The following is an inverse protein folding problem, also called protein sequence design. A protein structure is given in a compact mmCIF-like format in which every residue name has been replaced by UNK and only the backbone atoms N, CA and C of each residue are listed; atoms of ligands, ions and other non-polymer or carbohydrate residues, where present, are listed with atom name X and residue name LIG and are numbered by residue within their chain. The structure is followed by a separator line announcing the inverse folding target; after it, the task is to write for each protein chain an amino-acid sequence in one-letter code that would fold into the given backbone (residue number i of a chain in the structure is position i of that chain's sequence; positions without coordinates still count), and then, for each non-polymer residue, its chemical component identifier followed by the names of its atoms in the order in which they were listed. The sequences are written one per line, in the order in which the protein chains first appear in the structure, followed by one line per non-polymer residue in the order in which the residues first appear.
data_IF_461268836067
#
_entry.id   IF_461268836067
#
_cell.length_a   1.000
_cell.length_b   1.000
_cell.length_c   1.000
_cell.angle_alpha   90.00
_cell.angle_beta   90.00
_cell.angle_gamma   90.00
#
_symmetry.space_group_name_H-M   'P 1'
#
loop_
_entity.id
_entity.type
_entity.pdbx_description
1 polymer ?
#
# COMPACT_ATOMS: atom_id res chain seq x y z
N UNK A 1 -7.55 -0.61 -16.40
CA UNK A 1 -6.43 -1.61 -15.93
C UNK A 1 -5.36 -0.49 -16.44
N UNK A 2 -4.17 -0.29 -15.67
CA UNK A 2 -2.97 0.50 -15.66
C UNK A 2 -2.27 -0.38 -16.99
N UNK A 3 -1.97 0.25 -18.36
CA UNK A 3 -0.68 -0.30 -19.00
C UNK A 3 0.92 -0.93 -18.71
N UNK A 4 0.95 -2.11 -18.71
CA UNK A 4 2.86 -2.54 -18.64
C UNK A 4 3.07 -1.43 -18.50
N UNK A 5 3.53 -0.81 -19.50
CA UNK A 5 4.65 0.40 -19.85
C UNK A 5 4.19 1.62 -18.91
N UNK A 6 2.88 1.54 -18.40
CA UNK A 6 2.59 2.75 -17.36
C UNK A 6 3.39 2.12 -16.17
N UNK A 7 3.35 0.91 -15.52
CA UNK A 7 3.57 0.06 -14.70
C UNK A 7 5.31 0.53 -14.51
N UNK A 8 5.92 -0.11 -15.39
CA UNK A 8 6.98 0.73 -15.41
C UNK A 8 7.66 1.46 -15.04
N UNK A 9 6.45 2.70 -14.87
CA UNK A 9 7.03 4.20 -15.11
C UNK A 9 6.73 4.91 -13.38
N UNK A 10 6.84 3.71 -12.58
CA UNK A 10 5.93 3.76 -11.15
C UNK A 10 7.54 3.90 -10.09
N UNK A 11 7.46 4.58 -9.30
CA UNK A 11 8.35 4.11 -8.48
C UNK A 11 8.02 3.26 -7.18
N UNK A 12 8.70 2.99 -6.71
CA UNK A 12 8.32 1.84 -5.44
C UNK A 12 7.52 2.11 -4.48
N UNK A 13 7.63 3.14 -3.99
CA UNK A 13 6.50 3.95 -3.71
C UNK A 13 4.82 3.87 -3.76
N UNK A 14 4.86 4.11 -5.14
CA UNK A 14 3.50 4.05 -6.09
C UNK A 14 3.24 2.78 -5.98
N UNK A 15 4.37 1.76 -6.63
CA UNK A 15 3.61 0.86 -6.58
C UNK A 15 3.27 -0.08 -4.88
N UNK A 16 3.70 0.35 -4.12
CA UNK A 16 3.26 -0.12 -2.70
C UNK A 16 1.89 0.92 -2.58
N UNK A 17 1.31 1.99 -2.96
CA UNK A 17 0.25 2.26 -2.88
C UNK A 17 -1.03 1.72 -3.50
N UNK A 18 -0.53 1.13 -4.90
CA UNK A 18 -1.05 0.54 -5.90
C UNK A 18 -1.59 -0.73 -5.15
N UNK A 19 -0.76 -1.01 -4.16
CA UNK A 19 -0.71 -2.78 -3.82
C UNK A 19 -2.02 -2.71 -2.86
N UNK A 20 -1.96 -1.42 -2.02
CA UNK A 20 -2.48 -1.22 -1.02
C UNK A 20 -4.22 -1.06 -1.71
N UNK A 21 -4.65 0.16 -2.81
CA UNK A 21 -5.32 -0.03 -3.79
C UNK A 21 -6.19 -1.34 -4.39
N UNK A 22 -5.73 -2.26 -4.80
CA UNK A 22 -6.00 -3.14 -5.66
C UNK A 22 -5.96 -4.45 -4.12
N UNK A 23 -5.99 -4.32 -3.14
CA UNK A 23 -6.13 -5.51 -2.18
C UNK A 23 -7.71 -4.90 -1.47
N UNK A 24 -8.03 -3.65 -1.42
CA UNK A 24 -9.07 -2.78 -0.89
C UNK A 24 -10.18 -3.25 -1.98
N UNK A 25 -10.03 -2.91 -3.11
CA UNK A 25 -10.73 -3.28 -4.53
C UNK A 25 -11.45 -4.78 -4.39
N UNK A 26 -9.98 -6.46 -4.22
CA UNK A 26 -10.51 -7.09 -4.28
C UNK A 26 -11.24 -7.74 -2.38
N UNK A 27 -11.13 -7.04 -1.65
CA UNK A 27 -11.65 -7.21 -0.26
C UNK A 27 -13.51 -6.49 -0.25
N UNK A 28 -13.19 -5.67 -1.33
CA UNK A 28 -14.97 -4.60 -1.72
C UNK A 28 -15.62 -6.14 -2.24
N UNK A 29 -14.96 -6.17 -3.41
CA UNK A 29 -15.26 -7.30 -4.62
C UNK A 29 -15.71 -8.73 -4.22
N UNK A 30 -14.72 -9.07 -3.18
CA UNK A 30 -15.41 -10.19 -2.74
C UNK A 30 -16.21 -10.30 -1.73
N UNK A 31 -16.65 -9.22 -1.32
CA UNK A 31 -17.83 -9.19 0.09
C UNK A 31 -19.08 -8.88 -0.68
N UNK A 32 -18.81 -8.05 -1.58
CA UNK A 32 -20.20 -8.17 -3.04
C UNK A 32 -20.70 -9.65 -3.36
N UNK A 33 -19.39 -10.20 -3.94
CA UNK A 33 -19.53 -11.65 -4.19
C UNK A 33 -20.09 -12.55 -3.07
N UNK A 34 -19.70 -12.56 -2.07
CA UNK A 34 -20.17 -13.08 -1.19
C UNK A 34 -21.87 -12.85 -1.02
N UNK A 35 -22.18 -11.56 -0.57
CA UNK A 35 -23.71 -11.32 -0.46
C UNK A 35 -24.39 -11.87 -1.13
N UNK A 36 -24.25 -12.05 -2.78
CA UNK A 36 -24.54 -12.58 -3.80
C UNK A 36 -24.96 -14.09 -4.31
N UNK A 37 -24.33 -14.84 -3.13
CA UNK A 37 -23.51 -15.90 -3.03
C UNK A 37 -22.43 -16.56 -4.66
N UNK A 38 -21.75 -15.73 -4.74
CA UNK A 38 -21.04 -16.08 -6.08
C UNK A 38 -19.55 -16.56 -5.25
N UNK A 39 -19.62 -17.62 -4.93
CA UNK A 39 -18.23 -17.98 -3.68
C UNK A 39 -17.31 -18.11 -4.51
N UNK A 40 -16.98 -18.74 -5.80
CA UNK A 40 -15.96 -19.14 -6.61
C UNK A 40 -15.34 -17.56 -6.55
N UNK A 41 -16.15 -16.44 -7.38
CA UNK A 41 -15.69 -15.43 -7.40
C UNK A 41 -14.96 -14.70 -5.99
N UNK A 42 -15.73 -14.78 -5.04
CA UNK A 42 -15.24 -14.23 -3.61
C UNK A 42 -13.68 -15.07 -3.42
N UNK A 43 -14.28 -16.52 -3.42
CA UNK A 43 -12.82 -17.41 -3.07
C UNK A 43 -11.38 -16.58 -4.13
N UNK A 44 -11.84 -16.57 -5.03
CA UNK A 44 -10.62 -15.73 -6.50
C UNK A 44 -10.08 -14.40 -5.59
N UNK A 45 -11.06 -13.48 -5.43
CA UNK A 45 -10.63 -12.24 -4.59
C UNK A 45 -10.31 -12.35 -3.60
N UNK A 46 -10.32 -13.19 -2.57
CA UNK A 46 -9.74 -13.08 -1.45
C UNK A 46 -8.68 -13.67 -1.32
N UNK A 47 -7.92 -14.47 -2.20
CA UNK A 47 -6.81 -15.26 -2.43
C UNK A 47 -5.80 -13.97 -3.19
N UNK A 48 -6.14 -13.06 -3.67
CA UNK A 48 -5.39 -12.22 -4.48
C UNK A 48 -5.20 -11.20 -3.29
N UNK A 49 -6.21 -10.54 -2.36
CA UNK A 49 -6.29 -9.97 -1.46
C UNK A 49 -4.70 -10.15 -0.33
N UNK A 50 -5.00 -11.85 0.21
CA UNK A 50 -4.20 -12.47 0.66
C UNK A 50 -2.64 -12.19 0.17
N UNK A 51 -2.71 -12.91 -1.10
CA UNK A 51 -1.04 -12.90 -1.96
C UNK A 51 -1.01 -11.35 -1.63
N UNK A 52 -1.51 -10.43 -1.57
CA UNK A 52 -0.96 -9.24 -1.67
C UNK A 52 -0.35 -8.51 -0.36
N UNK A 53 -0.93 -8.94 0.76
CA UNK A 53 -0.16 -8.94 1.91
C UNK A 53 0.95 -9.80 2.47
N UNK A 54 0.80 -10.84 1.28
CA UNK A 54 2.36 -11.91 1.74
C UNK A 54 3.14 -10.92 0.61
N UNK A 55 3.18 -10.57 -0.19
CA UNK A 55 4.00 -10.00 -0.77
C UNK A 55 4.60 -8.87 -0.40
N UNK A 56 4.18 -7.57 0.43
CA UNK A 56 4.39 -6.62 0.87
C UNK A 56 5.16 -7.02 2.01
N UNK A 57 5.06 -8.18 3.10
CA UNK A 57 5.45 -8.41 3.91
C UNK A 57 7.08 -9.00 3.30
N UNK A 58 7.16 -9.61 2.36
CA UNK A 58 7.99 -10.25 1.72
C UNK A 58 9.06 -9.31 1.02
N UNK A 59 8.45 -7.54 0.65
CA UNK A 59 9.02 -6.66 0.13
C UNK A 59 9.34 -5.73 0.87
N UNK A 60 9.32 -6.13 2.39
CA UNK A 60 9.74 -5.02 3.22
C UNK A 60 11.65 -4.77 3.84
N UNK A 61 11.83 -3.54 3.45
CA UNK A 61 13.04 -3.43 4.28
C UNK A 61 13.63 -3.62 5.23
N UNK A 62 13.79 -4.84 6.15
CA UNK A 62 14.73 -4.68 7.12
C UNK A 62 15.40 -3.75 7.81
N UNK A 63 16.04 -2.91 7.11
CA UNK A 63 16.75 -2.48 7.59
C UNK A 63 16.59 -0.56 8.40
N UNK A 64 15.11 -1.07 7.79
CA UNK A 64 14.43 -0.29 9.05
C UNK A 64 14.17 -0.13 9.96
N UNK A 65 14.36 -1.23 10.70
CA UNK A 65 14.46 -1.63 11.96
C UNK A 65 12.78 -1.98 12.57
N UNK A 66 12.40 -1.42 13.49
CA UNK A 66 11.06 -2.20 14.39
C UNK A 66 10.00 -1.60 13.55
N UNK A 67 10.42 -0.52 12.31
CA UNK A 67 8.69 -0.20 11.47
C UNK A 67 8.73 -1.46 10.56
N UNK A 68 9.78 -2.34 10.30
CA UNK A 68 9.86 -3.25 9.31
C UNK A 68 8.83 -4.40 10.00
N UNK A 69 9.43 -4.66 11.50
CA UNK A 69 8.82 -6.31 12.04
C UNK A 69 7.45 -5.54 12.12
N UNK A 70 7.01 -4.53 12.36
CA UNK A 70 5.80 -4.16 13.02
C UNK A 70 4.64 -4.11 11.91
N UNK A 71 5.09 -3.73 10.62
CA UNK A 71 4.84 -4.13 9.08
C UNK A 71 4.69 -5.24 8.74
N UNK A 72 5.77 -6.25 8.83
CA UNK A 72 5.65 -7.59 8.52
C UNK A 72 4.66 -8.61 9.49
N UNK A 73 4.41 -8.26 10.95
CA UNK A 73 3.70 -8.50 11.98
C UNK A 73 1.85 -8.32 11.43
N UNK A 74 1.79 -7.42 11.11
CA UNK A 74 0.74 -6.54 10.56
C UNK A 74 0.22 -7.47 9.24
N UNK A 75 0.95 -7.64 8.34
CA UNK A 75 0.55 -8.06 6.83
C UNK A 75 0.16 -9.39 6.85
N UNK A 76 1.18 -10.12 7.93
CA UNK A 76 1.17 -11.91 8.64
C UNK A 76 -0.57 -11.69 8.74
N UNK A 77 -1.02 -10.69 9.73
CA UNK A 77 -2.07 -10.88 10.51
C UNK A 77 -3.17 -10.56 9.74
N UNK A 78 -3.22 -9.73 8.71
CA UNK A 78 -4.03 -9.48 7.65
C UNK A 78 -4.23 -10.38 6.39
N UNK A 79 -3.07 -11.54 6.07
CA UNK A 79 -3.38 -12.55 5.12
C UNK A 79 -4.24 -13.19 6.00
N UNK A 80 -3.64 -13.84 7.02
CA UNK A 80 -4.23 -14.74 8.05
C UNK A 80 -6.21 -14.63 8.11
N UNK A 81 -6.79 -13.31 8.58
CA UNK A 81 -7.65 -12.83 8.81
C UNK A 81 -8.70 -12.83 7.12
N UNK A 82 -7.65 -12.49 6.00
CA UNK A 82 -8.46 -12.62 4.72
C UNK A 82 -8.93 -14.05 4.41
N UNK A 83 -7.66 -15.42 4.68
CA UNK A 83 -7.89 -16.69 4.42
C UNK A 83 -8.86 -17.25 5.96
N UNK A 84 -9.21 -16.56 6.59
CA UNK A 84 -10.04 -16.84 7.59
C UNK A 84 -12.04 -16.58 7.35
N UNK A 85 -11.51 -15.32 6.97
CA UNK A 85 -12.63 -14.74 5.69
C UNK A 85 -13.25 -15.69 4.32
N UNK A 86 -12.74 -16.20 4.06
CA UNK A 86 -12.52 -17.04 2.82
C UNK A 86 -13.15 -17.97 3.34
N UNK A 87 -12.72 -18.67 3.97
CA UNK A 87 -12.59 -20.21 4.52
C UNK A 87 -14.46 -20.04 5.32
N UNK A 88 -14.71 -19.20 5.73
CA UNK A 88 -16.11 -19.20 6.87
C UNK A 88 -16.86 -18.08 6.26
N UNK A 89 -16.08 -17.91 4.60
CA UNK A 89 -17.34 -16.47 4.13
C UNK A 89 -18.08 -15.44 4.76
N UNK A 90 -17.01 -15.07 5.66
CA UNK A 90 -18.02 -14.29 7.15
C UNK A 90 -17.27 -12.63 6.54
N UNK A 91 -18.28 -12.24 6.15
CA UNK A 91 -18.16 -10.29 5.53
C UNK A 91 -17.97 -9.46 6.73
N UNK A 92 -17.92 -9.86 7.91
CA UNK A 92 -17.63 -8.78 9.30
C UNK A 92 -15.76 -8.99 9.28
N UNK A 93 -15.40 -10.14 9.36
CA UNK A 93 -13.63 -10.18 9.18
C UNK A 93 -13.08 -9.49 7.51
N UNK A 94 -14.16 -9.24 6.63
CA UNK A 94 -13.67 -8.61 5.71
C UNK A 94 -13.67 -7.43 5.97
N UNK A 95 -14.73 -6.69 6.09
CA UNK A 95 -14.97 -5.36 6.73
C UNK A 95 -13.75 -4.56 7.78
N UNK A 96 -13.45 -6.01 8.59
CA UNK A 96 -12.60 -5.66 10.20
C UNK A 96 -10.78 -5.24 9.25
N UNK A 97 -10.94 -5.99 8.30
CA UNK A 97 -9.59 -6.02 6.98
C UNK A 97 -9.43 -4.69 6.47
N UNK A 98 -10.58 -4.49 5.67
CA UNK A 98 -10.42 -3.07 5.07
C UNK A 98 -10.27 -2.09 5.60
N UNK A 99 -10.90 -1.95 7.08
CA UNK A 99 -10.82 -0.58 7.82
C UNK A 99 -9.02 -0.42 8.24
N UNK A 100 -8.64 -1.90 8.51
CA UNK A 100 -6.70 -2.05 9.01
C UNK A 100 -6.25 -1.31 7.36
N UNK A 101 -6.74 -2.13 6.12
CA UNK A 101 -5.84 -1.21 5.22
C UNK A 101 -6.13 0.03 4.52
N UNK A 102 -7.49 0.47 4.93
CA UNK A 102 -7.43 1.68 4.45
C UNK A 102 -6.98 3.00 5.67
N UNK A 103 -6.54 2.41 7.07
CA UNK A 103 -5.59 3.22 7.94
C UNK A 103 -4.15 3.11 7.28
N UNK A 104 -3.85 2.08 7.39
CA UNK A 104 -2.30 1.61 6.02
C UNK A 104 -2.30 2.47 4.78
N UNK A 105 -3.02 2.84 3.77
CA UNK A 105 -3.49 3.31 2.67
C UNK A 105 -2.86 5.12 3.09
N UNK A 106 -4.30 5.05 3.98
CA UNK A 106 -4.04 6.43 4.13
C UNK A 106 -2.21 7.36 4.56
N UNK A 107 -1.94 6.33 5.44
CA UNK A 107 -0.48 6.83 6.12
C UNK A 107 0.81 6.76 5.41
N UNK A 108 0.59 5.64 4.69
CA UNK A 108 1.35 5.62 3.34
C UNK A 108 1.60 6.58 2.62
N UNK A 109 0.21 6.92 1.82
CA UNK A 109 -0.20 8.13 1.21
C UNK A 109 0.33 9.67 1.68
N UNK A 110 0.01 9.87 2.84
CA UNK A 110 0.36 10.95 3.83
C UNK A 110 2.19 10.93 4.03
N UNK A 111 2.72 9.53 4.13
CA UNK A 111 4.26 9.86 4.48
C UNK A 111 4.66 10.41 2.66
N UNK A 112 3.99 9.41 1.60
CA UNK A 112 4.72 9.89 0.63
C UNK A 112 4.53 11.73 -0.14
N UNK A 113 3.28 12.15 0.24
CA UNK A 113 3.16 13.42 0.25
C UNK A 113 4.07 14.30 1.16
N UNK A 114 4.52 14.08 2.28
CA UNK A 114 5.40 14.91 3.49
C UNK A 114 7.00 14.50 2.53
N UNK A 115 7.30 13.56 2.35
CA UNK A 115 8.71 13.37 1.47
C UNK A 115 8.68 14.23 0.32
N UNK A 116 7.63 14.14 -0.49
CA UNK A 116 7.85 15.59 -1.66
C UNK A 116 7.74 16.78 -1.25
N UNK A 117 7.34 16.73 -0.46
CA UNK A 117 7.37 18.58 0.40
C UNK A 117 8.96 18.78 0.97
N UNK A 118 9.22 17.52 1.53
CA UNK A 118 10.64 17.68 1.98
C UNK A 118 11.82 18.02 0.71
N UNK A 119 11.42 17.32 -0.38
CA UNK A 119 12.92 17.13 -1.14
C UNK A 119 12.57 18.81 -1.87
N UNK A 120 11.21 18.78 -2.22
CA UNK A 120 11.32 20.16 -2.96
C UNK A 120 11.81 21.47 -1.90
N UNK A 121 11.41 21.52 -1.34
CA UNK A 121 12.12 22.31 -0.12
C UNK A 121 13.92 22.58 0.33
N UNK A 122 14.13 20.81 -0.18
CA UNK A 122 15.39 21.00 -0.03
C UNK A 122 16.26 21.80 -1.60
N UNK A 123 15.49 21.14 -2.46
CA UNK A 123 15.75 21.78 -3.53
C UNK A 123 15.90 23.01 -3.65
N UNK A 124 14.73 23.54 -3.36
CA UNK A 124 14.76 25.39 -3.42
C UNK A 124 15.82 26.18 -2.57
N UNK A 125 16.10 25.38 -1.19
CA UNK A 125 17.43 25.90 -0.29
C UNK A 125 18.63 25.87 -0.74
N UNK A 126 18.75 24.61 -1.67
CA UNK A 126 20.58 24.16 -2.39
C UNK A 126 20.36 25.65 -3.92
N UNK A 127 19.38 25.53 -4.59
CA UNK A 127 19.40 26.95 -5.05
C UNK A 127 19.37 28.68 -5.01
N UNK A 128 19.07 28.41 -4.00
CA UNK A 128 19.16 29.76 -3.44
C UNK A 128 20.26 30.11 -3.16
N UNK A 129 21.29 28.98 -2.23
CA UNK A 129 22.79 29.34 -1.86
C UNK A 129 23.38 29.45 -2.79
N UNK A 130 23.01 28.86 -4.01
CA UNK A 130 23.93 28.81 -5.19
C UNK A 130 23.68 30.19 -6.22
N UNK A 131 22.43 30.58 -5.84
CA UNK A 131 22.11 32.11 -6.41
C UNK A 131 22.87 33.17 -5.80
N UNK A 132 22.87 32.83 -3.91
CA UNK A 132 23.58 33.75 -3.57
C UNK A 132 25.14 33.85 -3.16
N UNK A 133 25.56 32.86 -3.78
CA UNK A 133 27.08 32.53 -3.83
C UNK A 133 27.73 32.73 -5.42
N UNK A 134 26.68 32.64 -6.33
CA UNK A 134 26.83 33.24 -7.55
C UNK A 134 27.23 34.94 -7.32
N UNK A 135 25.82 35.01 -6.57
CA UNK A 135 26.23 37.05 -6.23
C UNK A 135 27.21 37.48 -6.10
N UNK A 136 27.69 37.38 -4.76
CA UNK A 136 28.57 37.69 -4.73
C UNK A 136 30.52 37.85 -4.65
N UNK A 137 30.16 36.79 -5.95
CA UNK A 137 31.65 36.42 -6.98
C UNK A 137 31.82 37.86 -8.50
N UNK A 138 30.59 38.73 -8.34
CA UNK A 138 30.88 39.44 -9.22
C UNK A 138 30.79 41.08 -8.76
#
# INVERSE_FOLDING_TARGET
MISNEALHKKTPQELTALLYEASLDHLESAKEAIESGEYLTANTKLQKAADIFYRLGAGLNYEAGIIADQLDAMYNYLSDKVVTANYEKNTVIIDEVIEHVEILYRAWTEAMKNNVDHDQKVMKLKKNAYEKNSMFKS
#
